data_IF_613895438003
#
_entry.id   IF_613895438003
#
_cell.length_a   1.000
_cell.length_b   1.000
_cell.length_c   1.000
_cell.angle_alpha   90.00
_cell.angle_beta   90.00
_cell.angle_gamma   90.00
#
_symmetry.space_group_name_H-M   'P 1'
#
loop_
_entity.id
_entity.type
_entity.pdbx_description
1 polymer ?
#
# COMPACT_ATOMS: atom_id res chain seq x y z
N UNK A 1 3.39 3.62 0.03
CA UNK A 1 4.37 3.66 0.82
C UNK A 1 4.06 1.11 0.16
N UNK A 2 5.17 1.23 -0.09
CA UNK A 2 5.31 -0.38 -0.52
C UNK A 2 6.34 -0.90 0.48
N UNK A 3 6.18 -1.48 1.96
CA UNK A 3 6.59 -2.03 2.65
C UNK A 3 6.75 -3.79 2.54
N UNK A 4 8.12 -3.84 1.79
CA UNK A 4 8.46 -5.37 1.90
C UNK A 4 7.19 -6.36 2.36
N UNK A 5 6.03 -7.17 1.47
CA UNK A 5 5.40 -7.38 1.57
C UNK A 5 3.99 -8.47 0.23
N UNK A 6 4.43 -9.19 0.50
CA UNK A 6 3.12 -9.84 -0.80
C UNK A 6 1.61 -9.70 -0.48
N UNK A 7 1.09 -8.92 0.89
CA UNK A 7 -0.31 -8.68 1.11
C UNK A 7 -0.20 -7.07 0.17
N UNK A 8 -0.67 -6.99 -1.22
CA UNK A 8 -0.52 -6.12 -2.02
C UNK A 8 -2.18 -5.44 -1.41
N UNK A 9 -1.44 -3.98 -1.49
CA UNK A 9 -2.86 -3.11 -1.50
C UNK A 9 -3.96 -2.82 0.11
N UNK A 10 -3.26 -3.06 1.09
CA UNK A 10 -3.72 -3.02 2.55
C UNK A 10 -2.95 -1.51 3.38
N UNK A 11 -3.28 -0.61 2.85
CA UNK A 11 -2.72 0.94 3.53
C UNK A 11 -2.97 0.41 4.96
N UNK A 12 -4.23 0.14 5.59
CA UNK A 12 -4.13 -0.37 6.92
C UNK A 12 -3.36 -1.26 7.28
N UNK A 13 -2.98 -2.67 6.80
CA UNK A 13 -2.13 -3.65 6.90
C UNK A 13 -0.28 -3.08 7.04
N UNK A 14 -0.38 -2.16 6.45
CA UNK A 14 0.83 -1.16 6.23
C UNK A 14 0.89 -0.50 7.72
N UNK A 15 -0.35 0.16 7.78
CA UNK A 15 0.10 1.46 8.90
C UNK A 15 0.06 0.78 10.28
N UNK A 16 -0.36 -0.51 10.16
CA UNK A 16 -1.29 -1.10 11.68
C UNK A 16 -0.31 -2.46 12.21
N UNK A 17 0.18 -3.43 11.24
CA UNK A 17 1.11 -4.50 11.48
C UNK A 17 2.18 -4.21 11.29
N UNK A 18 2.76 -3.50 10.72
CA UNK A 18 4.33 -3.14 10.41
C UNK A 18 4.74 -1.66 10.88
N UNK A 19 4.08 -0.91 10.88
CA UNK A 19 4.84 0.52 11.61
C UNK A 19 4.71 0.85 13.27
N UNK A 20 2.88 0.06 13.56
CA UNK A 20 2.22 0.43 15.08
C UNK A 20 2.89 -0.65 15.62
N UNK A 21 3.79 -0.30 16.87
CA UNK A 21 4.16 -0.86 17.45
C UNK A 21 3.91 -1.47 18.81
N UNK A 22 2.86 -0.52 18.77
CA UNK A 22 1.39 -1.08 19.94
C UNK A 22 0.43 -2.45 19.25
N UNK A 23 0.99 -2.52 17.74
CA UNK A 23 0.02 -3.91 17.65
C UNK A 23 1.12 -5.40 17.09
N UNK A 24 2.13 -4.42 16.36
CA UNK A 24 3.31 -5.77 16.26
C UNK A 24 2.65 -6.58 15.54
N UNK A 25 2.05 -6.48 14.76
CA UNK A 25 1.54 -7.67 13.65
C UNK A 25 2.29 -8.04 12.50
N UNK A 26 1.47 -9.18 11.98
CA UNK A 26 2.61 -9.43 10.86
C UNK A 26 3.66 -8.92 10.20
N UNK A 27 4.51 -9.26 9.75
CA UNK A 27 6.54 -8.73 9.52
C UNK A 27 6.61 -7.69 10.15
N UNK A 28 6.37 -7.23 11.47
CA UNK A 28 6.43 -6.41 12.53
C UNK A 28 8.25 -6.67 12.78
N UNK A 29 8.79 -5.54 12.31
CA UNK A 29 10.75 -6.21 12.40
C UNK A 29 11.22 -5.06 13.30
N UNK A 30 10.37 -4.49 14.57
CA UNK A 30 11.26 -3.53 15.41
C UNK A 30 10.98 -2.49 15.56
N UNK A 31 10.01 -2.08 14.25
CA UNK A 31 9.74 -0.81 14.39
C UNK A 31 9.12 -0.01 15.28
N UNK A 32 9.66 1.30 15.95
CA UNK A 32 9.09 2.09 16.69
C UNK A 32 9.04 3.64 16.92
N UNK A 33 8.26 4.68 16.38
CA UNK A 33 8.16 5.72 16.08
C UNK A 33 6.84 6.82 17.08
N UNK A 34 7.32 7.16 18.31
CA UNK A 34 5.58 8.03 18.56
C UNK A 34 5.12 8.62 17.95
N UNK A 35 5.62 9.24 17.41
CA UNK A 35 5.25 10.46 16.53
C UNK A 35 4.75 10.19 15.04
N UNK A 36 4.91 9.09 14.53
CA UNK A 36 4.68 8.10 13.42
C UNK A 36 3.71 7.56 14.00
N UNK A 37 3.53 6.89 14.86
CA UNK A 37 2.06 6.20 15.56
C UNK A 37 1.30 7.25 15.56
N UNK A 38 1.57 8.64 16.42
CA UNK A 38 0.18 9.41 17.10
C UNK A 38 -0.06 10.17 15.64
N UNK A 39 0.43 10.09 14.14
CA UNK A 39 -0.02 10.31 13.28
C UNK A 39 -0.99 9.42 12.57
N UNK A 40 -0.29 8.59 12.41
CA UNK A 40 -1.42 7.53 12.53
C UNK A 40 -2.55 7.13 12.80
N UNK A 41 -2.67 7.46 14.45
CA UNK A 41 -3.97 7.17 14.58
C UNK A 41 -4.77 8.48 14.33
N UNK A 42 -4.08 10.02 14.25
CA UNK A 42 -4.80 10.93 13.53
C UNK A 42 -5.59 10.40 12.07
N UNK A 43 -4.72 10.15 11.22
CA UNK A 43 -5.30 9.67 9.93
C UNK A 43 -6.65 8.78 10.00
N UNK A 44 -6.31 7.43 10.52
CA UNK A 44 -7.24 6.95 11.10
C UNK A 44 -8.49 7.30 11.62
N UNK A 45 -8.82 8.69 12.21
CA UNK A 45 -9.78 9.06 12.19
C UNK A 45 -9.95 10.18 11.40
N UNK A 46 -9.53 10.50 10.34
CA UNK A 46 -9.79 11.90 9.37
C UNK A 46 -10.47 11.78 8.60
N UNK A 47 -11.66 12.13 8.46
CA UNK A 47 -12.77 11.37 7.46
C UNK A 47 -12.33 12.50 6.04
N UNK A 48 -11.52 13.61 5.97
CA UNK A 48 -11.05 14.40 4.79
C UNK A 48 -9.89 13.36 3.64
N UNK A 49 -10.15 13.44 2.71
CA UNK A 49 -9.37 11.98 2.38
C UNK A 49 -7.78 12.89 2.36
N UNK A 50 -8.24 14.16 1.52
CA UNK A 50 -6.99 15.45 1.55
C UNK A 50 -5.94 15.64 3.06
N UNK A 51 -6.69 15.82 4.06
CA UNK A 51 -6.44 15.82 5.49
C UNK A 51 -5.70 14.49 5.74
N UNK A 52 -6.48 13.52 5.27
CA UNK A 52 -5.98 12.19 5.93
C UNK A 52 -4.51 11.93 4.75
N UNK A 53 -4.66 12.19 3.69
CA UNK A 53 -3.32 12.04 2.54
C UNK A 53 -2.24 12.75 3.36
N UNK A 54 -2.44 13.94 3.46
CA UNK A 54 -1.23 14.86 4.33
C UNK A 54 -1.24 14.74 5.59
N UNK A 55 -1.87 13.63 6.88
CA UNK A 55 -0.92 13.05 7.64
C UNK A 55 -0.34 11.84 7.62
N UNK A 56 -0.11 11.22 6.41
CA UNK A 56 0.04 9.75 6.05
C UNK A 56 1.21 10.30 5.19
N UNK A 57 1.68 11.25 4.42
CA UNK A 57 2.56 12.16 3.78
C UNK A 57 4.07 12.76 5.62
N UNK A 58 3.50 13.41 5.98
CA UNK A 58 3.64 13.68 7.21
C UNK A 58 4.20 12.51 7.68
N UNK A 59 3.81 11.33 7.89
CA UNK A 59 4.67 10.18 8.74
C UNK A 59 5.40 9.64 8.12
N UNK A 60 5.36 9.65 7.06
CA UNK A 60 6.30 9.38 6.12
C UNK A 60 7.67 10.15 5.46
N UNK A 61 7.44 11.45 6.10
CA UNK A 61 8.47 12.17 5.98
C UNK A 61 9.24 12.20 7.40
N UNK A 62 8.32 11.57 8.54
CA UNK A 62 9.52 10.93 9.96
C UNK A 62 10.63 9.73 9.70
N UNK A 63 9.72 9.19 8.88
CA UNK A 63 10.28 7.68 8.58
C UNK A 63 11.67 7.95 7.33
N UNK A 64 11.76 9.18 6.94
CA UNK A 64 13.13 9.64 6.18
C UNK A 64 13.71 10.06 6.78
N UNK A 65 14.01 10.87 7.83
CA UNK A 65 14.64 11.55 9.17
C UNK A 65 15.36 10.41 9.85
N UNK A 66 14.92 9.35 10.33
CA UNK A 66 15.78 8.18 10.70
C UNK A 66 15.16 6.89 10.09
N UNK A 67 15.48 6.20 8.91
CA UNK A 67 14.94 5.24 7.88
C UNK A 67 15.34 3.75 8.64
N UNK A 68 14.35 3.45 9.37
CA UNK A 68 14.55 2.19 9.90
C UNK A 68 14.43 0.82 8.40
N UNK A 69 14.18 1.60 7.13
CA UNK A 69 13.90 0.86 6.31
C UNK A 69 14.44 1.57 4.86
N UNK A 70 15.39 0.79 3.88
CA UNK A 70 16.18 1.92 2.43
C UNK A 70 15.13 1.99 1.50
N UNK A 71 14.24 2.67 1.15
CA UNK A 71 13.46 2.85 0.11
C UNK A 71 13.85 3.31 -1.23
N UNK A 72 14.34 1.93 -2.05
CA UNK A 72 14.61 1.42 -3.23
C UNK A 72 14.41 2.56 -4.05
N UNK A 73 12.55 1.97 -4.54
CA UNK A 73 12.02 2.14 -6.04
C UNK A 73 10.48 2.24 -5.54
N UNK A 74 9.69 3.04 -6.56
CA UNK A 74 8.56 2.48 -6.64
C UNK A 74 8.20 1.05 -7.85
N UNK A 75 7.57 0.14 -7.44
CA UNK A 75 7.29 -0.67 -8.72
C UNK A 75 6.46 -0.37 -9.84
N UNK A 76 7.06 -0.33 -11.10
CA UNK A 76 5.61 -0.12 -11.90
C UNK A 76 5.59 -2.02 -12.39
N UNK A 77 4.11 -1.65 -12.55
CA UNK A 77 3.30 -3.03 -12.40
C UNK A 77 3.21 -3.13 -14.11
N UNK A 78 3.68 -4.35 -14.63
CA UNK A 78 3.71 -4.68 -15.85
C UNK A 78 2.99 -6.09 -16.44
N UNK A 79 1.94 -6.14 -16.89
CA UNK A 79 1.21 -7.23 -17.50
C UNK A 79 1.28 -7.63 -19.03
N UNK A 80 1.61 -8.61 -19.06
CA UNK A 80 1.03 -9.23 -20.53
C UNK A 80 0.30 -10.07 -21.34
N UNK A 81 -0.39 -9.97 -22.08
CA UNK A 81 -1.63 -10.70 -22.69
C UNK A 81 -1.28 -10.90 -24.31
N UNK A 82 -1.77 -12.20 -24.12
CA UNK A 82 -1.42 -12.98 -25.34
C UNK A 82 -2.74 -12.89 -26.50
N UNK A 83 -2.60 -12.20 -27.45
CA UNK A 83 -4.10 -11.82 -28.66
C UNK A 83 -4.63 -10.55 -28.53
N UNK A 84 -5.68 -10.39 -28.96
CA UNK A 84 -6.35 -8.91 -29.22
C UNK A 84 -7.49 -8.73 -28.25
N UNK A 85 -7.37 -8.14 -27.27
CA UNK A 85 -7.83 -8.12 -26.29
C UNK A 85 -8.28 -6.04 -25.91
N UNK A 86 -9.12 -5.84 -26.84
CA UNK A 86 -9.44 -4.12 -26.74
C UNK A 86 -10.35 -3.61 -25.66
N UNK A 87 -10.84 -5.05 -24.97
CA UNK A 87 -12.02 -4.14 -23.66
C UNK A 87 -11.33 -5.16 -22.37
N UNK A 88 -10.46 -5.67 -22.94
CA UNK A 88 -9.30 -5.73 -21.40
C UNK A 88 -9.23 -4.67 -20.24
N UNK A 89 -9.97 -4.86 -19.06
CA UNK A 89 -9.24 -3.70 -18.47
C UNK A 89 -8.67 -4.84 -17.03
N UNK A 90 -7.50 -4.32 -16.58
CA UNK A 90 -6.64 -4.83 -14.98
C UNK A 90 -6.99 -3.41 -14.35
N UNK A 91 -7.36 -4.17 -13.13
CA UNK A 91 -7.78 -3.53 -11.66
C UNK A 91 -6.07 -2.89 -11.26
N UNK A 92 -6.43 -2.02 -10.50
CA UNK A 92 -4.83 -0.97 -10.12
C UNK A 92 -3.96 -1.43 -9.50
N UNK A 93 -4.17 -2.42 -8.58
CA UNK A 93 -4.22 -3.95 -7.63
C UNK A 93 -3.00 -5.05 -8.41
N UNK A 94 -3.64 -4.79 -10.31
CA UNK A 94 -2.84 -6.03 -10.73
C UNK A 94 -3.37 -7.07 -10.61
N UNK A 95 -4.63 -7.40 -9.41
CA UNK A 95 -5.20 -8.77 -9.91
C UNK A 95 -5.91 -9.27 -10.70
N UNK A 96 -5.98 -10.17 -11.20
CA UNK A 96 -6.76 -10.63 -12.32
C UNK A 96 -8.44 -10.86 -11.71
N UNK A 97 -9.42 -10.20 -12.28
CA UNK A 97 -11.15 -10.28 -11.58
C UNK A 97 -11.28 -11.40 -12.61
N UNK A 98 -11.70 -12.61 -12.21
CA UNK A 98 -11.77 -13.98 -12.58
C UNK A 98 -13.31 -13.77 -13.13
N UNK A 99 -14.11 -12.27 -12.59
CA UNK A 99 -15.50 -12.69 -13.11
C UNK A 99 -15.51 -11.68 -14.47
N UNK A 100 -14.50 -11.18 -14.86
CA UNK A 100 -14.20 -10.31 -16.18
C UNK A 100 -13.85 -11.13 -17.09
N UNK A 101 -13.22 -12.40 -17.05
CA UNK A 101 -12.46 -13.27 -17.46
C UNK A 101 -13.10 -13.60 -19.33
N UNK A 102 -14.44 -13.59 -18.87
CA UNK A 102 -15.06 -13.87 -20.44
C UNK A 102 -14.45 -12.71 -21.34
N UNK A 103 -13.91 -11.35 -21.21
CA UNK A 103 -13.51 -10.67 -21.48
C UNK A 103 -11.75 -10.70 -22.98
N UNK A 104 -11.34 -12.28 -21.99
CA UNK A 104 -10.34 -12.69 -22.79
C UNK A 104 -10.47 -13.64 -23.78
N UNK A 105 -11.88 -14.36 -23.63
CA UNK A 105 -11.74 -15.55 -23.88
C UNK A 105 -12.80 -15.55 -25.45
N UNK A 106 -13.39 -14.53 -25.53
CA UNK A 106 -14.62 -14.01 -26.34
C UNK A 106 -13.96 -13.05 -27.42
N UNK A 107 -12.53 -12.55 -27.79
CA UNK A 107 -12.07 -12.01 -28.79
C UNK A 107 -11.41 -12.82 -29.84
#
# INVERSE_FOLDING_TARGET
>A
LAVFDSSPMSTYRVLVEKLDARVKGAWWQGYHNAQVEGLIDQGRRCADDMARAALYAQAYNVMQTDPAWLTLYNPIRITGIAGHHPGFVLGSDAVLDVTQLSQVFDG
#
